data_IF_922558412031
#
_entry.id   IF_922558412031
#
_cell.length_a   1.000
_cell.length_b   1.000
_cell.length_c   1.000
_cell.angle_alpha   90.00
_cell.angle_beta   90.00
_cell.angle_gamma   90.00
#
_symmetry.space_group_name_H-M   'P 1'
#
loop_
_entity.id
_entity.type
_entity.pdbx_description
1 polymer ?
#
# COMPACT_ATOMS: atom_id res chain seq x y z
N UNK A 1 5.20 7.97 -14.25
CA UNK A 1 6.22 8.93 -14.51
C UNK A 1 5.82 9.85 -12.99
N UNK A 2 7.12 9.92 -12.55
CA UNK A 2 6.84 10.75 -11.05
C UNK A 2 6.29 12.11 -11.36
N UNK A 3 5.56 12.69 -10.09
CA UNK A 3 5.02 11.75 -8.72
C UNK A 3 3.78 10.27 -9.30
N UNK A 4 4.32 9.17 -8.21
CA UNK A 4 2.77 8.06 -8.65
C UNK A 4 2.27 8.36 -7.04
N UNK A 5 0.70 8.16 -7.34
CA UNK A 5 0.07 7.89 -6.25
C UNK A 5 -0.57 6.73 -6.04
N UNK A 6 -0.62 6.56 -4.65
CA UNK A 6 -1.18 5.25 -4.36
C UNK A 6 -2.68 6.03 -3.87
N UNK A 7 -3.48 4.92 -4.05
CA UNK A 7 -4.93 4.91 -3.43
C UNK A 7 -5.24 3.26 -2.80
N UNK A 8 -5.61 3.71 -1.53
CA UNK A 8 -6.41 2.24 -0.90
C UNK A 8 -7.91 2.55 -0.59
N UNK A 9 -8.44 1.38 -1.13
CA UNK A 9 -10.28 0.95 -1.24
C UNK A 9 -9.89 0.07 -0.08
N UNK A 10 -10.65 -0.24 0.80
CA UNK A 10 -11.26 -0.67 2.03
C UNK A 10 -12.89 -1.60 1.54
N UNK A 11 -13.18 -2.76 2.30
CA UNK A 11 -14.32 -3.14 2.60
C UNK A 11 -14.28 -3.78 4.18
N UNK A 12 -13.41 -3.93 4.41
CA UNK A 12 -13.26 -4.49 5.56
C UNK A 12 -12.05 -3.72 6.50
N UNK A 13 -12.04 -3.37 7.94
CA UNK A 13 -11.16 -2.26 8.58
C UNK A 13 -10.13 -2.91 8.64
N UNK A 14 -8.71 -2.08 8.44
CA UNK A 14 -7.38 -2.64 7.98
C UNK A 14 -6.38 -1.84 8.90
N UNK A 15 -5.39 -1.84 9.11
CA UNK A 15 -4.24 -0.51 9.62
C UNK A 15 -3.45 -0.86 8.83
N UNK A 16 -2.18 0.24 8.67
CA UNK A 16 -1.46 -0.08 7.65
C UNK A 16 0.21 1.17 8.03
N UNK A 17 1.26 1.04 7.73
CA UNK A 17 2.10 1.73 7.95
C UNK A 17 2.76 2.46 6.46
N UNK A 18 2.82 3.62 5.92
CA UNK A 18 3.15 4.39 5.05
C UNK A 18 4.59 4.51 5.09
N UNK A 19 5.69 4.19 4.30
CA UNK A 19 7.14 4.44 4.67
C UNK A 19 7.21 5.25 2.57
N UNK A 20 7.63 6.60 2.23
CA UNK A 20 8.16 6.66 1.46
C UNK A 20 9.21 7.56 1.35
N UNK A 21 10.09 7.64 0.04
CA UNK A 21 11.20 8.29 0.14
C UNK A 21 11.99 8.19 1.15
N UNK A 22 12.38 9.45 1.70
CA UNK A 22 12.69 10.53 2.95
C UNK A 22 11.73 10.88 3.98
N UNK A 23 10.86 9.93 4.00
CA UNK A 23 9.54 10.97 4.64
C UNK A 23 9.44 10.16 6.22
N UNK A 24 8.79 9.96 7.09
CA UNK A 24 8.95 9.59 8.36
C UNK A 24 7.24 8.21 7.98
N UNK A 25 7.66 7.15 8.88
CA UNK A 25 6.37 6.65 8.51
C UNK A 25 4.74 6.93 9.23
N UNK A 26 4.40 7.03 8.42
CA UNK A 26 3.00 6.87 8.81
C UNK A 26 2.19 6.19 9.05
N UNK A 27 1.67 5.59 10.38
CA UNK A 27 0.58 4.46 10.65
C UNK A 27 -0.57 5.00 10.91
N UNK A 28 -1.52 4.36 10.28
CA UNK A 28 -2.88 5.09 10.62
C UNK A 28 -4.20 3.64 10.30
N UNK A 29 -5.09 3.94 11.25
CA UNK A 29 -6.36 2.63 10.85
C UNK A 29 -7.16 3.23 9.44
N UNK A 30 -7.82 1.76 8.79
CA UNK A 30 -8.68 2.70 7.66
C UNK A 30 -9.97 1.63 8.31
N UNK A 31 -11.18 2.21 8.34
CA UNK A 31 -12.39 2.16 8.74
C UNK A 31 -12.68 1.16 7.37
N UNK A 32 -13.67 -0.07 7.30
CA UNK A 32 -14.06 -0.72 6.60
C UNK A 32 -14.89 0.14 5.23
N UNK A 33 -15.52 0.16 4.09
CA UNK A 33 -15.79 0.59 3.07
C UNK A 33 -15.33 2.09 2.79
N UNK A 34 -13.70 2.27 2.93
CA UNK A 34 -13.46 3.95 2.82
C UNK A 34 -12.39 4.03 1.64
N UNK A 35 -11.95 5.03 1.00
CA UNK A 35 -11.18 5.17 0.64
C UNK A 35 -10.13 5.96 1.17
N UNK A 36 -8.82 6.00 0.34
CA UNK A 36 -7.72 6.49 1.11
C UNK A 36 -6.30 6.98 0.23
N UNK A 37 -6.12 8.13 0.04
CA UNK A 37 -5.35 9.06 -0.92
C UNK A 37 -3.95 9.28 -0.06
N UNK A 38 -2.92 8.45 -0.93
CA UNK A 38 -1.89 8.26 -0.11
C UNK A 38 -1.12 9.66 -0.66
N UNK A 39 0.29 10.14 0.31
CA UNK A 39 1.25 11.04 -0.33
C UNK A 39 1.75 10.61 -1.10
N UNK A 40 2.59 11.40 -2.13
CA UNK A 40 2.86 11.22 -3.36
C UNK A 40 4.56 10.65 -3.18
N UNK A 41 4.93 9.84 -4.16
CA UNK A 41 6.33 9.02 -4.23
C UNK A 41 6.79 8.85 -5.69
N UNK A 42 8.14 9.22 -5.44
CA UNK A 42 9.30 9.35 -6.67
C UNK A 42 10.16 8.09 -6.64
N UNK A 43 10.26 7.58 -6.38
CA UNK A 43 11.43 6.38 -5.84
C UNK A 43 11.08 5.01 -5.70
N UNK A 44 10.81 5.42 -4.29
CA UNK A 44 9.87 3.69 -3.79
C UNK A 44 9.06 3.91 -2.73
N UNK A 45 8.65 3.12 -2.04
CA UNK A 45 7.02 3.43 -0.64
C UNK A 45 7.15 2.00 -0.38
N UNK A 46 6.92 1.97 0.73
CA UNK A 46 6.59 0.39 1.44
C UNK A 46 5.47 0.83 2.35
N UNK A 47 4.37 -0.15 2.07
CA UNK A 47 3.35 0.21 3.24
C UNK A 47 3.23 -1.78 3.62
N UNK A 48 3.09 -1.40 4.66
CA UNK A 48 2.60 -2.58 5.63
C UNK A 48 1.53 -2.56 6.23
N UNK A 49 0.61 -3.75 5.78
CA UNK A 49 -0.56 -3.51 6.42
C UNK A 49 -0.92 -4.99 7.43
N UNK A 50 -1.62 -4.74 8.63
CA UNK A 50 -2.02 -5.66 9.69
C UNK A 50 -2.84 -6.95 9.21
N UNK A 51 -3.88 -6.82 7.68
CA UNK A 51 -4.22 -7.67 6.79
C UNK A 51 -4.64 -7.06 5.64
N UNK A 52 -4.33 -7.77 4.23
CA UNK A 52 -5.32 -7.65 3.22
C UNK A 52 -6.55 -7.81 3.34
N UNK A 53 -7.65 -8.11 3.99
CA UNK A 53 -8.93 -8.92 3.68
C UNK A 53 -9.43 -7.53 2.89
N UNK A 54 -9.96 -7.71 2.12
CA UNK A 54 -10.86 -6.69 1.80
C UNK A 54 -9.94 -5.29 0.84
N UNK A 55 -8.67 -5.31 1.03
CA UNK A 55 -8.08 -4.55 0.81
C UNK A 55 -7.70 -4.28 -0.83
N UNK A 56 -8.14 -2.93 -1.80
CA UNK A 56 -7.29 -2.58 -3.06
C UNK A 56 -6.43 -1.80 -3.29
N UNK A 57 -5.60 -2.01 -4.08
CA UNK A 57 -4.62 -0.88 -3.91
C UNK A 57 -4.33 -0.54 -5.41
N UNK A 58 -4.51 0.74 -5.28
CA UNK A 58 -4.09 1.44 -6.52
C UNK A 58 -2.85 2.40 -7.13
N UNK A 59 -2.40 2.07 -8.13
CA UNK A 59 -1.26 3.14 -8.35
C UNK A 59 -1.68 3.83 -9.62
N UNK A 60 -1.46 5.25 -9.74
CA UNK A 60 -2.06 6.19 -11.03
C UNK A 60 -3.68 5.25 -11.11
N UNK A 61 -4.41 5.18 -10.20
CA UNK A 61 -5.71 4.75 -10.75
C UNK A 61 -5.47 3.43 -11.15
N UNK A 62 -4.58 3.04 -11.80
CA UNK A 62 -4.23 1.62 -11.96
C UNK A 62 -4.31 0.51 -10.81
N UNK A 63 -5.18 -0.53 -10.45
CA UNK A 63 -4.85 -1.84 -9.28
C UNK A 63 -3.82 -2.59 -9.85
N UNK A 64 -3.43 -2.55 -8.60
CA UNK A 64 -2.44 -3.64 -8.22
C UNK A 64 -2.93 -4.90 -8.30
N UNK A 65 -2.54 -5.76 -9.16
CA UNK A 65 -3.38 -6.82 -9.07
C UNK A 65 -2.62 -8.10 -8.17
N UNK A 66 -1.38 -7.92 -8.07
CA UNK A 66 -0.62 -8.57 -7.06
C UNK A 66 -0.54 -9.15 -5.99
N UNK A 67 -1.86 -8.35 -4.99
CA UNK A 67 -2.03 -7.67 -3.81
C UNK A 67 -2.85 -9.35 -3.75
N UNK A 68 -3.10 -9.91 -2.90
CA UNK A 68 -3.77 -10.71 -2.32
C UNK A 68 -4.62 -10.82 -1.04
N UNK A 69 -5.71 -11.31 -0.64
CA UNK A 69 -6.48 -11.05 0.39
C UNK A 69 -5.22 -12.38 1.50
N UNK A 70 -5.32 -11.56 2.56
CA UNK A 70 -4.32 -12.30 3.15
C UNK A 70 -4.91 -11.75 4.77
N UNK A 71 -5.09 -12.55 6.08
CA UNK A 71 -5.06 -12.63 7.23
C UNK A 71 -4.27 -11.67 8.32
N UNK A 72 -3.14 -11.80 8.22
CA UNK A 72 -2.19 -11.96 8.52
C UNK A 72 -1.22 -10.60 7.82
N UNK A 73 0.09 -10.32 8.91
CA UNK A 73 0.78 -8.66 8.37
C UNK A 73 1.22 -9.18 6.85
N UNK A 74 1.12 -8.02 5.76
CA UNK A 74 2.43 -8.25 4.50
C UNK A 74 2.76 -7.03 4.93
N UNK A 75 3.84 -7.11 3.49
CA UNK A 75 4.68 -5.52 3.83
C UNK A 75 5.09 -5.47 2.05
N UNK A 76 4.57 -4.60 1.00
CA UNK A 76 4.18 -4.34 -0.12
C UNK A 76 5.19 -3.26 -0.41
N UNK A 77 6.47 -3.68 -1.32
CA UNK A 77 7.60 -2.96 -1.38
C UNK A 77 7.36 -2.55 -2.68
N UNK A 78 7.26 -0.99 -3.33
CA UNK A 78 7.43 -0.55 -4.53
C UNK A 78 8.49 0.42 -4.61
N UNK A 79 8.90 0.04 -5.89
CA UNK A 79 10.42 0.66 -6.25
C UNK A 79 9.55 1.12 -8.00
N UNK A 80 10.44 2.24 -8.81
CA UNK A 80 10.21 2.58 -9.75
C UNK A 80 11.65 2.67 -10.35
N UNK A 81 12.42 2.59 -10.14
CA UNK A 81 13.92 2.29 -11.07
C UNK A 81 14.80 1.10 -10.30
N UNK A 82 15.05 0.13 -10.94
CA UNK A 82 13.41 -0.46 -11.94
C UNK A 82 12.19 -0.87 -11.33
N UNK A 83 11.15 -0.64 -12.52
CA UNK A 83 9.96 -0.86 -11.69
C UNK A 83 9.81 -2.22 -11.20
N UNK A 84 9.32 -2.11 -9.74
CA UNK A 84 8.89 -3.82 -9.16
C UNK A 84 8.11 -3.40 -8.30
N UNK A 85 7.59 -4.51 -8.14
CA UNK A 85 6.39 -4.50 -7.27
C UNK A 85 6.54 -6.15 -5.90
N UNK A 86 7.12 -5.83 -4.79
CA UNK A 86 7.57 -7.51 -4.10
C UNK A 86 6.77 -7.16 -2.94
N UNK A 87 5.53 -8.27 -2.46
CA UNK A 87 4.80 -8.61 -1.32
C UNK A 87 5.85 -9.91 -0.32
N UNK A 88 5.91 -9.25 0.81
CA UNK A 88 6.73 -9.87 2.05
C UNK A 88 5.79 -10.35 2.76
N UNK A 89 5.59 -11.67 3.39
CA UNK A 89 4.83 -12.32 4.50
C UNK A 89 5.63 -12.19 5.81
N UNK A 90 4.83 -11.54 7.04
CA UNK A 90 5.30 -11.73 7.82
C UNK A 90 4.30 -13.18 8.84
N UNK A 91 5.20 -13.95 9.06
CA UNK A 91 4.30 -15.14 10.13
C UNK A 91 4.99 -15.01 11.28
#
# INVERSE_FOLDING_TARGET
KPPFFLKIKTLEQTAYTFITDTLSPVSKSIKSNQEVDLDAFINNTELIFTKTRGVSIFINAKKIEKVAEYDYPIRLVINTKPPSIKIQRFK
#
